data_IF_090734726128
#
_entry.id   IF_090734726128
#
_cell.length_a   1.000
_cell.length_b   1.000
_cell.length_c   1.000
_cell.angle_alpha   90.00
_cell.angle_beta   90.00
_cell.angle_gamma   90.00
#
_symmetry.space_group_name_H-M   'P 1'
#
loop_
_entity.id
_entity.type
_entity.pdbx_description
1 polymer ?
#
# COMPACT_ATOMS: atom_id res chain seq x y z
N UNK A 1 35.04 3.37 -22.90
CA UNK A 1 34.05 4.26 -21.53
C UNK A 1 33.17 2.95 -20.85
N UNK A 2 33.66 2.97 -19.71
CA UNK A 2 33.05 1.94 -19.03
C UNK A 2 31.88 2.33 -17.82
N UNK A 3 31.63 3.37 -18.20
CA UNK A 3 30.86 4.38 -17.41
C UNK A 3 29.51 3.34 -16.14
N UNK A 4 28.95 2.51 -16.37
CA UNK A 4 28.03 1.62 -15.76
C UNK A 4 27.99 0.87 -15.29
N UNK A 5 29.41 -0.16 -14.90
CA UNK A 5 29.57 -1.27 -14.48
C UNK A 5 28.24 -1.90 -13.72
N UNK A 6 27.28 -2.30 -13.93
CA UNK A 6 25.89 -3.38 -12.85
C UNK A 6 26.14 -2.87 -11.44
N UNK A 7 27.73 -3.60 -11.51
CA UNK A 7 28.17 -4.22 -10.18
C UNK A 7 28.47 -2.72 -8.86
N UNK A 8 28.69 -1.58 -9.57
CA UNK A 8 28.39 -0.69 -8.83
C UNK A 8 27.35 -0.08 -8.29
N UNK A 9 26.35 -0.19 -8.79
CA UNK A 9 24.94 0.16 -8.10
C UNK A 9 24.48 -1.22 -7.13
N UNK A 10 24.81 -2.29 -6.88
CA UNK A 10 24.92 -3.44 -6.54
C UNK A 10 25.49 -3.08 -4.86
N UNK A 11 26.92 -2.73 -5.09
CA UNK A 11 27.32 -1.97 -3.80
C UNK A 11 26.64 -0.85 -2.81
N UNK A 12 26.35 -0.22 -3.58
CA UNK A 12 25.41 1.20 -3.52
C UNK A 12 24.18 0.90 -2.78
N UNK A 13 23.72 0.06 -3.09
CA UNK A 13 22.32 -0.38 -2.95
C UNK A 13 22.56 -1.39 -1.51
N UNK A 14 23.34 -2.61 -1.33
CA UNK A 14 24.07 -3.16 -0.58
C UNK A 14 24.07 -2.09 1.04
N UNK A 15 25.15 -1.21 0.43
CA UNK A 15 25.60 0.03 1.49
C UNK A 15 24.19 0.50 2.32
N UNK A 16 23.02 0.83 1.22
CA UNK A 16 22.42 1.95 1.35
C UNK A 16 21.25 0.87 2.54
N UNK A 17 21.13 -0.19 2.51
CA UNK A 17 20.38 -0.96 2.94
C UNK A 17 21.13 -1.85 4.22
N UNK A 18 22.20 -1.78 4.70
CA UNK A 18 22.68 -1.47 5.84
C UNK A 18 22.51 -0.55 6.66
N UNK A 19 22.96 0.93 6.16
CA UNK A 19 22.50 2.18 6.65
C UNK A 19 21.18 2.31 7.03
N UNK A 20 20.09 2.21 5.93
CA UNK A 20 18.51 2.57 6.20
C UNK A 20 17.93 1.32 6.90
N UNK A 21 18.67 -0.05 6.73
CA UNK A 21 17.57 -1.28 6.85
C UNK A 21 16.72 -1.05 6.22
N UNK A 22 16.85 -2.74 5.88
CA UNK A 22 15.32 -3.34 5.16
C UNK A 22 13.95 -2.89 5.03
N UNK A 23 13.95 -2.88 6.42
CA UNK A 23 12.62 -2.29 6.23
C UNK A 23 11.95 -0.90 6.08
N UNK A 24 13.09 0.09 6.00
CA UNK A 24 12.98 1.55 5.97
C UNK A 24 12.91 2.08 4.55
N UNK A 25 13.62 1.05 3.35
CA UNK A 25 13.80 1.12 2.29
C UNK A 25 11.94 1.13 1.61
N UNK A 26 11.55 0.03 1.73
CA UNK A 26 10.59 -0.48 1.14
C UNK A 26 9.14 0.62 1.44
N UNK A 27 9.17 0.75 2.94
CA UNK A 27 8.66 2.03 3.45
C UNK A 27 8.31 3.52 2.89
N UNK A 28 9.83 3.56 2.93
CA UNK A 28 9.80 5.07 2.03
C UNK A 28 9.24 4.80 0.55
N UNK A 29 9.78 3.81 -0.21
CA UNK A 29 9.70 3.57 -1.63
C UNK A 29 7.79 3.65 -1.59
N UNK A 30 7.11 2.71 -0.86
CA UNK A 30 5.53 2.69 -0.78
C UNK A 30 5.39 4.02 -0.49
N UNK A 31 5.68 5.15 0.32
CA UNK A 31 5.25 6.42 0.34
C UNK A 31 5.13 6.99 -0.41
N UNK A 32 6.76 7.04 -1.24
CA UNK A 32 6.96 7.86 -2.38
C UNK A 32 6.61 7.55 -3.70
N UNK A 33 6.14 6.40 -3.73
CA UNK A 33 5.48 5.53 -4.90
C UNK A 33 3.83 5.93 -5.27
N UNK A 34 3.14 6.22 -3.57
CA UNK A 34 2.24 6.61 -3.57
C UNK A 34 2.09 8.23 -4.44
N UNK A 35 2.79 8.77 -3.77
CA UNK A 35 2.70 10.47 -4.38
C UNK A 35 3.27 10.77 -5.91
N UNK A 36 4.17 10.06 -6.47
CA UNK A 36 4.70 9.74 -7.56
C UNK A 36 3.49 9.51 -8.54
N UNK A 37 2.68 8.23 -8.13
CA UNK A 37 1.18 7.69 -8.80
C UNK A 37 0.45 8.82 -9.41
N UNK A 38 0.33 9.91 -8.36
CA UNK A 38 -1.18 10.85 -8.37
C UNK A 38 0.29 11.87 -9.35
N UNK A 39 1.04 11.97 -8.73
CA UNK A 39 1.76 12.97 -9.73
C UNK A 39 1.62 12.29 -11.32
N UNK A 40 2.25 11.33 -11.47
CA UNK A 40 2.19 10.52 -13.16
C UNK A 40 0.71 10.94 -13.53
N UNK A 41 -0.21 10.60 -12.75
CA UNK A 41 -1.28 10.98 -13.43
C UNK A 41 -1.90 12.12 -13.68
N UNK A 42 -1.37 13.26 -13.06
CA UNK A 42 -1.38 14.53 -13.17
C UNK A 42 -0.87 14.96 -14.62
N UNK A 43 -0.05 14.46 -14.43
CA UNK A 43 1.21 14.74 -15.68
C UNK A 43 0.79 14.04 -16.85
N UNK A 44 0.25 12.76 -16.98
CA UNK A 44 -0.19 11.80 -18.04
C UNK A 44 -1.54 12.64 -18.89
N UNK A 45 -1.72 13.08 -17.51
CA UNK A 45 -3.63 13.63 -18.31
C UNK A 45 -3.03 14.62 -19.02
N UNK A 46 -2.19 15.76 -18.49
CA UNK A 46 -1.88 16.95 -19.35
C UNK A 46 -1.11 16.70 -20.53
N UNK A 47 -0.14 15.13 -20.78
CA UNK A 47 0.55 14.52 -21.95
C UNK A 47 -0.81 13.88 -22.37
N UNK A 48 -1.86 13.46 -22.18
CA UNK A 48 -2.81 12.78 -22.83
C UNK A 48 -3.92 13.51 -23.68
N UNK A 49 -4.18 14.95 -23.93
CA UNK A 49 -5.31 15.60 -24.48
C UNK A 49 -4.39 15.38 -25.86
N UNK A 50 -3.18 14.66 -26.45
CA UNK A 50 -3.06 14.14 -27.57
C UNK A 50 -2.69 12.95 -28.00
N UNK A 51 -3.25 12.41 -27.62
CA UNK A 51 -3.66 10.41 -27.71
C UNK A 51 -4.50 10.23 -26.93
N UNK A 52 -5.41 9.13 -27.55
CA UNK A 52 -6.57 8.12 -27.10
C UNK A 52 -5.65 7.18 -26.16
N UNK A 53 -6.09 6.76 -25.19
CA UNK A 53 -6.36 5.69 -23.61
C UNK A 53 -5.93 4.46 -23.85
N UNK A 54 -4.58 3.95 -23.25
CA UNK A 54 -5.29 2.36 -23.31
C UNK A 54 -3.69 2.04 -22.47
N UNK A 55 -4.01 2.08 -21.08
CA UNK A 55 -3.20 1.08 -20.47
C UNK A 55 -3.88 0.86 -18.74
N UNK A 56 -5.15 -0.13 -18.91
CA UNK A 56 -5.01 -0.23 -17.71
C UNK A 56 -3.80 -1.51 -17.19
N UNK A 57 -3.23 -0.89 -15.72
CA UNK A 57 -2.51 -2.10 -15.27
C UNK A 57 -2.14 -1.61 -13.66
N UNK A 58 -2.63 -2.14 -13.05
CA UNK A 58 -1.95 -2.75 -11.45
C UNK A 58 -2.37 -2.06 -10.07
N UNK A 59 -3.98 -2.83 -10.00
CA UNK A 59 -3.98 -2.40 -8.41
C UNK A 59 -3.57 -3.50 -7.44
N UNK A 60 -2.23 -3.46 -6.92
CA UNK A 60 -1.80 -4.27 -6.09
C UNK A 60 -2.60 -3.92 -4.44
N UNK A 61 -3.68 -5.42 -4.64
CA UNK A 61 -4.38 -5.51 -3.29
C UNK A 61 -3.56 -6.11 -2.19
N UNK A 62 -3.84 -5.00 -1.23
CA UNK A 62 -2.67 -4.89 0.02
C UNK A 62 -4.40 -5.47 0.77
N UNK A 63 -4.13 -7.11 1.04
CA UNK A 63 -4.71 -7.63 1.33
C UNK A 63 -4.29 -7.58 2.79
N UNK A 64 -4.83 -7.24 4.28
CA UNK A 64 -4.15 -7.12 5.72
C UNK A 64 -4.52 -8.59 5.64
N UNK A 65 -3.29 -8.74 5.81
CA UNK A 65 -2.94 -10.46 6.93
C UNK A 65 -3.11 -10.62 7.63
N UNK A 66 -4.11 -10.88 8.34
CA UNK A 66 -4.81 -11.96 9.07
C UNK A 66 -3.55 -11.60 10.47
N UNK A 67 -4.30 -11.02 11.24
CA UNK A 67 -3.91 -10.74 13.31
C UNK A 67 -4.58 -12.00 13.45
N UNK A 68 -4.49 -14.02 13.09
CA UNK A 68 -5.59 -14.57 14.28
C UNK A 68 -4.70 -14.70 15.56
N UNK A 69 -5.60 -14.10 16.31
CA UNK A 69 -4.90 -14.24 17.79
C UNK A 69 -5.96 -13.91 18.69
N UNK A 70 -7.39 -14.60 18.81
CA UNK A 70 -7.52 -15.24 20.26
C UNK A 70 -8.81 -15.52 19.91
N UNK A 71 -9.18 -16.89 20.47
CA UNK A 71 -10.40 -17.65 20.32
C UNK A 71 -10.94 -17.39 21.68
N UNK A 72 -11.98 -16.89 22.26
CA UNK A 72 -12.90 -16.63 22.99
C UNK A 72 -13.93 -16.22 22.72
N UNK A 73 -15.06 -17.44 22.30
CA UNK A 73 -16.17 -17.69 22.61
C UNK A 73 -17.47 -16.60 21.90
N UNK A 74 -17.48 -16.83 20.48
CA UNK A 74 -19.17 -16.93 20.04
C UNK A 74 -19.61 -17.42 20.79
N UNK A 75 -20.98 -17.47 21.05
CA UNK A 75 -21.82 -18.27 21.90
C UNK A 75 -23.38 -17.74 22.31
N UNK A 76 -24.15 -17.47 21.35
CA UNK A 76 -25.52 -17.17 22.11
C UNK A 76 -26.00 -16.13 23.05
N UNK A 77 -27.13 -15.53 22.11
CA UNK A 77 -28.39 -15.44 22.73
C UNK A 77 -28.88 -14.37 21.32
N UNK A 78 -30.04 -14.62 20.51
CA UNK A 78 -31.00 -14.26 19.32
C UNK A 78 -32.27 -13.98 20.50
N UNK A 79 -32.30 -13.45 21.37
CA UNK A 79 -33.81 -13.27 21.79
C UNK A 79 -33.72 -11.81 23.64
N UNK A 80 -35.26 -11.18 23.04
CA UNK A 80 -35.39 -10.81 24.65
C UNK A 80 -35.31 -8.78 24.60
N UNK A 81 -36.26 -8.03 24.57
CA UNK A 81 -37.32 -7.18 24.68
C UNK A 81 -37.25 -6.74 25.44
N UNK A 82 -38.14 -5.31 24.57
CA UNK A 82 -38.49 -4.45 26.28
C UNK A 82 -37.80 -3.58 26.98
N UNK A 83 -37.24 -2.52 25.20
CA UNK A 83 -37.28 -0.87 26.26
C UNK A 83 -38.06 0.12 25.33
N UNK A 84 -39.42 -0.12 24.87
CA UNK A 84 -40.10 0.61 24.76
C UNK A 84 -41.16 0.60 25.45
N UNK A 85 -41.77 2.16 25.63
CA UNK A 85 -42.72 2.29 26.94
C UNK A 85 -42.84 2.05 28.33
N UNK A 86 -42.36 2.75 28.64
CA UNK A 86 -43.20 3.16 29.93
C UNK A 86 -43.17 5.00 30.44
N UNK A 87 -44.50 5.53 29.94
CA UNK A 87 -44.76 6.73 30.85
C UNK A 87 -45.25 6.69 31.47
N UNK A 88 -45.19 7.66 32.58
CA UNK A 88 -45.22 8.31 33.91
C UNK A 88 -45.06 9.46 33.87
#
# INVERSE_FOLDING_TARGET
MNALQPWHIVFVVVVFLILFGSRKLPDAARGLGRSMRIFKSEISEMNNDDKPAGDTASQPDSHPALDSGDAVRTGTDPHHNSRMQRPA
#
